data_IF_076787768604
#
_entry.id   IF_076787768604
#
_cell.length_a   1.000
_cell.length_b   1.000
_cell.length_c   1.000
_cell.angle_alpha   90.00
_cell.angle_beta   90.00
_cell.angle_gamma   90.00
#
_symmetry.space_group_name_H-M   'P 1'
#
loop_
_entity.id
_entity.type
_entity.pdbx_description
1 polymer ?
#
# COMPACT_ATOMS: atom_id res chain seq x y z
N UNK A 1 9.88 -2.80 -21.16
CA UNK A 1 8.41 -2.34 -21.06
C UNK A 1 8.11 -2.15 -19.65
N UNK A 2 7.85 -0.71 -19.64
CA UNK A 2 7.22 0.00 -18.74
C UNK A 2 5.86 -1.07 -18.24
N UNK A 3 5.48 -1.08 -16.93
CA UNK A 3 4.62 -1.72 -16.99
C UNK A 3 4.01 -0.13 -16.26
N UNK A 4 3.02 0.70 -17.12
CA UNK A 4 1.99 1.48 -16.45
C UNK A 4 0.31 1.40 -16.52
N UNK A 5 -0.11 1.43 -15.30
CA UNK A 5 -1.83 0.72 -15.75
C UNK A 5 -2.03 2.07 -16.55
N UNK A 6 -3.00 1.84 -17.40
CA UNK A 6 -3.26 2.14 -18.59
C UNK A 6 -3.94 3.46 -18.04
N UNK A 7 -3.53 4.58 -18.26
CA UNK A 7 -3.69 5.99 -18.22
C UNK A 7 -5.03 6.28 -18.96
N UNK A 8 -5.87 5.77 -19.87
CA UNK A 8 -6.86 6.24 -20.53
C UNK A 8 -7.65 4.90 -20.87
N UNK A 9 -8.94 4.78 -21.01
CA UNK A 9 -9.93 3.86 -20.95
C UNK A 9 -10.69 4.22 -22.58
N UNK A 10 -9.35 5.25 -23.64
CA UNK A 10 -9.98 6.10 -24.36
C UNK A 10 -10.81 5.26 -25.82
N UNK A 11 -11.32 3.74 -25.89
CA UNK A 11 -12.11 3.29 -26.63
C UNK A 11 -12.87 2.47 -25.80
N UNK A 12 -13.20 2.25 -24.49
CA UNK A 12 -14.47 1.41 -23.84
C UNK A 12 -14.91 1.55 -22.69
N UNK A 13 -14.10 2.18 -21.91
CA UNK A 13 -15.23 1.72 -20.30
C UNK A 13 -15.60 3.40 -20.00
N UNK A 14 -16.78 3.60 -19.38
CA UNK A 14 -17.12 4.51 -18.80
C UNK A 14 -16.51 5.84 -18.05
N UNK A 15 -15.32 5.28 -17.48
CA UNK A 15 -14.61 5.59 -16.10
C UNK A 15 -13.47 5.85 -16.31
N UNK A 16 -12.69 6.41 -15.68
CA UNK A 16 -11.60 6.84 -15.66
C UNK A 16 -10.96 5.47 -14.63
N UNK A 17 -9.52 4.88 -14.67
CA UNK A 17 -9.00 4.33 -13.86
C UNK A 17 -9.32 5.20 -12.21
N UNK A 18 -9.29 4.32 -11.28
CA UNK A 18 -8.86 4.73 -9.71
C UNK A 18 -7.43 4.84 -9.54
N UNK A 19 -6.67 5.62 -9.15
CA UNK A 19 -5.01 5.60 -8.80
C UNK A 19 -4.82 5.22 -6.77
N UNK A 20 -3.58 5.42 -7.00
CA UNK A 20 -3.17 5.33 -5.49
C UNK A 20 -3.78 6.76 -5.23
N UNK A 21 -3.36 7.43 -5.45
CA UNK A 21 -3.76 9.20 -5.16
C UNK A 21 -5.39 8.99 -5.08
N UNK A 22 -6.03 9.07 -5.66
CA UNK A 22 -7.52 8.85 -5.20
C UNK A 22 -8.11 7.96 -4.10
N UNK A 23 -7.35 7.04 -3.70
CA UNK A 23 -7.66 6.08 -3.03
C UNK A 23 -6.89 6.36 -1.65
N UNK A 24 -5.73 7.13 -1.37
CA UNK A 24 -4.84 7.27 0.21
C UNK A 24 -4.75 9.00 0.98
N UNK A 25 -4.56 9.64 -0.75
CA UNK A 25 -4.15 10.95 -0.71
C UNK A 25 -4.70 11.80 0.48
N UNK A 26 -5.87 11.35 1.25
CA UNK A 26 -6.67 12.21 2.51
C UNK A 26 -5.85 11.50 3.87
N UNK A 27 -5.82 10.60 3.75
CA UNK A 27 -4.70 9.93 4.86
C UNK A 27 -3.72 10.60 5.09
N UNK A 28 -3.41 11.33 4.34
CA UNK A 28 -1.84 11.85 4.15
C UNK A 28 -1.98 13.76 4.17
N UNK A 29 -2.96 14.61 4.32
CA UNK A 29 -3.03 15.27 4.41
C UNK A 29 -3.11 15.78 6.05
N UNK A 30 -2.54 16.97 6.10
CA UNK A 30 -2.36 18.17 7.39
C UNK A 30 -3.92 18.78 7.26
N UNK A 31 -4.81 19.24 8.43
CA UNK A 31 -5.71 19.44 8.60
C UNK A 31 -5.69 20.62 7.83
N UNK A 32 -5.48 21.71 7.39
CA UNK A 32 -5.26 22.35 6.19
C UNK A 32 -5.64 22.19 5.19
N UNK A 33 -5.06 20.93 4.23
CA UNK A 33 -5.50 20.84 2.62
C UNK A 33 -6.94 19.89 2.61
N UNK A 34 -7.56 19.68 3.60
CA UNK A 34 -8.69 18.71 3.52
C UNK A 34 -9.84 19.38 2.88
N UNK A 35 -9.96 20.82 2.76
CA UNK A 35 -11.17 21.32 2.21
C UNK A 35 -11.47 21.13 0.72
N UNK A 36 -9.95 21.50 -0.37
CA UNK A 36 -10.18 20.93 -1.53
C UNK A 36 -10.57 19.59 -2.17
N UNK A 37 -9.68 18.57 -1.50
CA UNK A 37 -9.83 17.23 -1.60
C UNK A 37 -11.08 16.72 -1.21
N UNK A 38 -11.59 16.91 -0.86
CA UNK A 38 -13.15 16.49 -0.14
C UNK A 38 -13.97 17.14 -1.12
N UNK A 39 -14.15 17.63 -2.10
CA UNK A 39 -15.26 18.11 -3.04
C UNK A 39 -15.15 17.07 -3.97
N UNK A 40 -13.80 16.84 -4.41
CA UNK A 40 -13.40 15.83 -5.89
C UNK A 40 -14.06 14.08 -5.04
N UNK A 41 -13.39 13.62 -4.11
CA UNK A 41 -13.43 12.31 -3.92
C UNK A 41 -15.13 12.04 -3.43
N UNK A 42 -16.35 13.10 -3.16
CA UNK A 42 -17.41 12.86 -2.76
C UNK A 42 -17.89 12.43 -4.50
N UNK A 43 -17.52 12.76 -5.78
CA UNK A 43 -18.34 12.20 -6.76
C UNK A 43 -17.97 10.83 -7.21
N UNK A 44 -17.53 10.39 -6.47
CA UNK A 44 -16.75 8.96 -7.27
C UNK A 44 -17.57 7.87 -6.38
N UNK A 45 -17.76 7.76 -5.21
CA UNK A 45 -18.51 6.90 -4.13
C UNK A 45 -19.23 7.03 -3.65
N UNK A 46 -20.77 6.18 -4.60
CA UNK A 46 -22.19 6.56 -3.98
C UNK A 46 -22.08 7.09 -2.36
N UNK A 47 -22.53 8.10 -1.88
CA UNK A 47 -23.12 8.07 -0.69
C UNK A 47 -23.97 7.31 -0.07
N UNK A 48 -23.41 6.17 0.33
CA UNK A 48 -24.32 5.67 1.62
C UNK A 48 -24.05 5.54 2.83
N UNK A 49 -24.50 6.07 3.72
CA UNK A 49 -23.95 5.99 4.88
C UNK A 49 -22.75 6.98 5.41
N UNK A 50 -22.24 8.19 5.31
CA UNK A 50 -21.60 8.90 6.56
C UNK A 50 -22.59 9.26 7.67
N UNK A 51 -22.53 7.86 8.46
CA UNK A 51 -22.82 8.43 9.65
C UNK A 51 -22.46 9.11 10.50
N UNK A 52 -22.52 10.51 11.15
CA UNK A 52 -21.80 11.02 12.37
C UNK A 52 -21.34 10.10 13.14
N UNK A 53 -20.16 10.24 13.33
CA UNK A 53 -18.94 9.40 14.63
C UNK A 53 -17.69 8.83 13.44
N UNK A 54 -16.63 10.05 13.20
CA UNK A 54 -15.73 10.88 14.65
C UNK A 54 -14.70 9.80 14.79
N UNK A 55 -13.47 10.40 13.89
CA UNK A 55 -12.14 9.30 14.01
C UNK A 55 -11.80 8.17 13.06
N UNK A 56 -10.60 8.68 12.46
CA UNK A 56 -10.12 7.69 11.75
C UNK A 56 -9.80 6.38 12.05
N UNK A 57 -9.66 5.42 11.98
CA UNK A 57 -10.13 4.11 12.46
C UNK A 57 -8.79 3.11 12.10
N UNK A 58 -7.90 2.07 12.04
CA UNK A 58 -7.13 1.24 11.53
C UNK A 58 -5.71 1.94 10.88
N UNK A 59 -5.92 3.24 10.80
CA UNK A 59 -4.63 3.82 9.91
C UNK A 59 -3.38 3.18 10.80
N UNK A 60 -3.13 2.24 11.24
CA UNK A 60 -1.98 1.90 11.77
C UNK A 60 -1.26 0.92 10.64
N UNK A 61 0.01 0.93 10.66
CA UNK A 61 0.91 0.18 9.57
C UNK A 61 1.89 -0.90 11.01
N UNK A 62 1.96 -1.82 10.13
CA UNK A 62 3.35 -2.78 11.13
C UNK A 62 4.62 -2.39 10.87
N UNK A 63 5.34 -2.60 12.06
CA UNK A 63 6.11 -2.08 12.34
C UNK A 63 7.61 -2.99 11.92
N UNK A 64 8.59 -2.02 11.00
CA UNK A 64 9.75 -2.70 10.23
C UNK A 64 10.44 -2.88 10.99
N UNK A 65 11.80 -4.24 11.27
CA UNK A 65 13.10 -4.21 11.55
C UNK A 65 13.83 -2.69 11.16
N UNK A 66 14.80 -2.92 12.09
CA UNK A 66 15.91 -1.29 11.65
C UNK A 66 16.42 -1.34 10.18
N UNK A 67 16.70 -2.49 9.89
CA UNK A 67 17.16 -2.58 8.72
C UNK A 67 16.34 -2.58 7.44
N UNK A 68 14.69 -2.67 7.31
CA UNK A 68 13.96 -2.75 6.53
C UNK A 68 13.60 -1.09 6.44
N UNK A 69 13.51 -0.59 7.58
CA UNK A 69 13.46 0.67 7.96
C UNK A 69 14.37 1.76 7.38
N UNK A 70 15.92 1.25 7.51
CA UNK A 70 16.77 1.90 7.03
C UNK A 70 16.89 1.86 5.44
N UNK A 71 16.32 0.27 4.91
CA UNK A 71 16.27 0.30 3.38
C UNK A 71 14.70 1.22 2.77
N UNK A 72 14.23 1.44 3.62
CA UNK A 72 12.79 2.16 3.31
C UNK A 72 13.10 3.85 3.14
N UNK A 73 13.82 4.30 4.11
CA UNK A 73 14.35 5.74 4.11
C UNK A 73 15.34 5.81 3.23
N UNK A 74 16.28 4.87 2.68
CA UNK A 74 17.35 5.17 1.78
C UNK A 74 16.53 4.71 -0.22
N UNK A 75 15.62 4.32 -0.36
CA UNK A 75 14.57 4.38 -1.42
C UNK A 75 14.10 5.60 -1.81
N UNK A 76 13.90 5.95 -2.99
CA UNK A 76 14.10 7.60 -3.25
C UNK A 76 12.55 7.74 -3.29
N UNK A 77 11.86 8.46 -3.08
CA UNK A 77 10.22 8.70 -3.07
C UNK A 77 10.01 8.96 -4.73
N UNK A 78 10.59 8.38 -5.63
CA UNK A 78 9.82 8.21 -6.88
C UNK A 78 9.53 7.16 -7.65
N UNK A 79 8.54 7.53 -8.23
CA UNK A 79 7.50 6.25 -9.44
C UNK A 79 8.33 5.00 -9.61
N UNK A 80 8.35 3.79 -9.16
CA UNK A 80 9.28 2.60 -9.99
C UNK A 80 10.58 2.58 -9.21
N UNK A 81 10.70 3.27 -8.14
CA UNK A 81 11.88 2.87 -6.81
C UNK A 81 11.64 2.10 -6.19
N UNK A 82 12.76 0.56 -6.62
CA UNK A 82 12.58 -0.53 -5.28
C UNK A 82 14.13 -0.92 -4.99
N UNK A 83 14.46 -2.26 -4.66
CA UNK A 83 15.74 -2.58 -3.65
C UNK A 83 16.48 -1.89 -4.51
N UNK A 84 16.77 -2.42 -6.19
CA UNK A 84 17.74 -2.07 -7.12
C UNK A 84 18.26 -0.53 -6.83
N UNK A 85 17.51 0.38 -6.11
CA UNK A 85 17.90 1.58 -6.35
C UNK A 85 18.88 1.69 -4.70
N UNK A 86 18.88 1.26 -3.80
CA UNK A 86 20.21 1.12 -2.73
C UNK A 86 21.23 0.92 -3.42
N UNK A 87 22.22 1.58 -2.56
CA UNK A 87 23.86 1.50 -2.58
C UNK A 87 24.42 0.07 -2.48
N UNK A 88 25.83 -0.31 -2.90
CA UNK A 88 25.72 -1.60 -2.61
C UNK A 88 26.78 -0.96 -1.38
N UNK A 89 26.47 -0.79 -0.11
CA UNK A 89 26.83 -0.93 1.18
C UNK A 89 26.84 -1.46 2.23
N UNK A 90 27.45 -2.01 3.16
CA UNK A 90 27.06 -2.28 3.90
C UNK A 90 27.08 -1.66 5.40
N UNK A 91 25.82 -1.89 6.36
CA UNK A 91 25.26 -1.22 7.33
C UNK A 91 25.83 -1.93 8.68
N UNK A 92 26.25 -1.42 9.63
CA UNK A 92 26.65 -1.50 10.86
C UNK A 92 25.16 -1.65 11.82
N UNK A 93 24.28 -2.50 12.34
CA UNK A 93 23.20 -2.08 12.71
C UNK A 93 23.95 -1.26 14.64
N UNK A 94 22.61 -0.83 15.39
CA UNK A 94 23.00 -0.68 16.72
C UNK A 94 22.17 -1.38 17.19
N UNK A 95 22.20 -2.99 17.89
CA UNK A 95 21.28 -3.46 18.58
C UNK A 95 21.20 -3.01 19.56
N UNK A 96 19.93 -2.81 19.90
CA UNK A 96 19.23 -2.34 20.95
C UNK A 96 20.06 -0.77 21.67
N UNK A 97 20.58 -0.36 21.23
CA UNK A 97 21.16 1.23 21.51
C UNK A 97 22.89 1.02 22.38
N UNK A 98 22.90 -0.07 21.88
CA UNK A 98 24.45 -0.60 22.26
C UNK A 98 25.02 -0.28 20.88
N UNK A 99 26.34 0.88 20.90
CA UNK A 99 27.16 0.52 19.45
C UNK A 99 27.55 -0.67 19.19
N UNK A 100 27.43 -1.77 18.09
CA UNK A 100 27.82 -3.04 17.59
C UNK A 100 29.36 -2.69 17.44
N UNK A 101 29.97 -3.13 18.55
CA UNK A 101 31.92 -3.21 18.57
C UNK A 101 32.11 -3.73 16.82
N UNK A 102 33.08 -2.41 16.39
CA UNK A 102 33.44 -2.79 15.11
C UNK A 102 34.23 -4.07 15.22
N UNK A 103 35.15 -4.75 16.03
CA UNK A 103 35.52 -6.14 16.32
C UNK A 103 34.60 -7.52 16.51
N UNK A 104 33.03 -6.86 16.68
CA UNK A 104 32.49 -8.46 16.49
C UNK A 104 31.84 -8.73 14.60
N UNK A 105 32.68 -7.52 13.79
CA UNK A 105 32.36 -8.26 12.29
C UNK A 105 30.89 -8.79 11.88
N UNK A 106 29.99 -8.18 12.78
CA UNK A 106 28.42 -8.35 12.54
C UNK A 106 28.11 -7.47 11.43
N UNK A 107 28.06 -7.09 10.09
CA UNK A 107 27.25 -6.57 9.15
C UNK A 107 25.97 -7.09 8.56
N UNK A 108 25.21 -6.33 8.47
CA UNK A 108 24.58 -6.72 7.02
C UNK A 108 24.25 -5.97 5.87
N UNK A 109 24.15 -6.25 4.93
CA UNK A 109 24.43 -5.78 3.47
C UNK A 109 22.68 -4.77 3.00
N UNK A 110 22.93 -4.18 2.78
CA UNK A 110 21.48 -2.98 2.15
C UNK A 110 20.78 -3.48 0.96
N UNK A 111 21.70 -4.40 0.04
CA UNK A 111 21.01 -4.97 -1.10
C UNK A 111 20.86 -6.58 -0.53
N UNK A 112 19.80 -7.02 -0.85
CA UNK A 112 19.41 -8.09 -0.30
C UNK A 112 19.26 -9.64 -0.99
N UNK A 113 19.68 -9.53 -2.24
CA UNK A 113 19.71 -10.57 -3.11
C UNK A 113 21.23 -10.96 -3.92
N UNK A 114 21.74 -12.31 -3.54
CA UNK A 114 22.48 -13.25 -3.90
C UNK A 114 21.82 -14.30 -5.49
N UNK A 115 20.26 -14.22 -5.27
CA UNK A 115 19.76 -15.24 -6.41
C UNK A 115 18.58 -13.92 -7.32
N UNK A 116 19.07 -12.60 -7.13
CA UNK A 116 18.47 -11.82 -8.19
C UNK A 116 18.45 -12.32 -9.55
N UNK A 117 19.01 -12.80 -10.37
CA UNK A 117 19.26 -13.19 -11.39
C UNK A 117 18.15 -13.86 -12.36
N UNK A 118 18.06 -15.46 -10.95
CA UNK A 118 17.14 -16.50 -11.40
C UNK A 118 15.54 -15.84 -11.15
N UNK A 119 14.92 -14.73 -10.59
CA UNK A 119 14.02 -14.55 -9.95
C UNK A 119 13.82 -13.03 -10.71
N UNK A 120 13.81 -12.88 -12.23
CA UNK A 120 13.51 -11.39 -12.86
C UNK A 120 14.05 -10.32 -11.95
N UNK A 121 15.02 -10.20 -11.27
CA UNK A 121 15.75 -9.12 -10.51
C UNK A 121 15.13 -9.10 -9.47
N UNK A 122 13.86 -9.70 -9.05
CA UNK A 122 13.22 -9.76 -7.58
C UNK A 122 12.38 -7.90 -7.95
N UNK A 123 12.09 -7.86 -9.08
CA UNK A 123 11.34 -6.24 -9.85
C UNK A 123 10.73 -5.92 -8.13
N UNK A 124 10.48 -4.81 -7.85
CA UNK A 124 9.58 -4.46 -6.49
C UNK A 124 9.71 -4.56 -5.60
N UNK A 125 10.35 -5.72 -5.24
CA UNK A 125 10.46 -5.91 -4.16
C UNK A 125 11.21 -4.57 -3.28
N UNK A 126 11.02 -4.22 -1.88
CA UNK A 126 11.10 -2.93 -1.39
C UNK A 126 10.55 -1.82 -2.25
N UNK A 127 9.67 -2.03 -2.88
CA UNK A 127 8.99 -0.79 -3.84
C UNK A 127 7.89 -0.04 -3.24
N UNK A 128 7.89 1.27 -3.30
CA UNK A 128 6.89 2.20 -3.28
C UNK A 128 5.73 2.03 -4.29
N UNK A 129 4.45 2.39 -3.48
CA UNK A 129 3.54 2.77 -4.23
C UNK A 129 3.85 3.51 -4.98
N UNK A 130 3.66 4.27 -6.57
CA UNK A 130 3.29 5.31 -7.53
C UNK A 130 1.96 5.95 -6.95
N UNK A 131 1.58 7.17 -6.91
CA UNK A 131 0.28 8.12 -6.79
C UNK A 131 -0.43 7.73 -7.99
N UNK A 132 0.40 7.94 -9.05
CA UNK A 132 -0.57 7.75 -10.23
C UNK A 132 -0.58 6.20 -10.90
N UNK A 133 -0.04 5.39 -10.11
CA UNK A 133 -0.53 4.17 -10.33
C UNK A 133 -1.19 2.78 -9.54
N UNK A 134 -1.45 2.28 -9.10
CA UNK A 134 -2.83 1.16 -9.32
C UNK A 134 -2.28 0.68 -7.26
N UNK A 135 -2.92 0.32 -6.53
CA UNK A 135 -2.38 -0.49 -5.65
C UNK A 135 -1.86 -2.12 -6.36
N UNK A 136 -1.18 -2.40 -6.20
CA UNK A 136 -0.63 -4.10 -6.22
C UNK A 136 -1.71 -5.12 -5.27
N UNK A 137 -1.85 -6.18 -5.80
CA UNK A 137 -2.88 -7.38 -5.38
C UNK A 137 -2.58 -6.96 -3.96
N UNK A 138 -4.30 -6.85 -3.06
CA UNK A 138 -4.17 -6.75 -1.34
C UNK A 138 -3.51 -8.26 -0.97
N UNK A 139 -2.59 -7.67 0.01
CA UNK A 139 -1.53 -8.75 0.32
C UNK A 139 -2.15 -8.99 1.77
N UNK A 140 -2.63 -10.34 2.41
CA UNK A 140 -2.85 -10.57 3.59
C UNK A 140 -1.52 -10.71 4.90
N UNK A 141 -0.28 -9.93 4.64
CA UNK A 141 0.65 -10.00 4.70
C UNK A 141 1.29 -8.86 4.46
N UNK A 142 1.47 -7.01 4.51
CA UNK A 142 2.27 -6.62 3.88
C UNK A 142 4.01 -6.63 4.25
N UNK A 143 4.74 -7.34 3.17
CA UNK A 143 6.47 -7.52 3.82
C UNK A 143 7.14 -7.04 2.43
N UNK A 144 8.11 -6.21 2.81
CA UNK A 144 8.96 -5.28 0.89
C UNK A 144 9.88 -6.46 0.99
N UNK A 145 9.95 -7.93 1.60
CA UNK A 145 10.71 -9.15 0.89
C UNK A 145 9.76 -10.15 0.20
N UNK A 146 7.95 -10.13 0.98
CA UNK A 146 7.28 -10.80 0.45
C UNK A 146 7.25 -10.69 -1.17
N UNK A 147 6.02 -11.88 -1.90
CA UNK A 147 5.84 -12.12 -3.34
C UNK A 147 5.34 -11.06 -4.08
N UNK A 148 5.11 -9.88 -3.30
CA UNK A 148 4.66 -8.75 -4.09
C UNK A 148 5.34 -7.52 -3.67
N UNK A 149 6.28 -7.45 -2.32
CA UNK A 149 6.92 -6.28 -2.37
C UNK A 149 6.70 -4.88 -2.07
N UNK A 150 6.20 -4.59 -2.95
CA UNK A 150 5.87 -3.28 -2.87
C UNK A 150 5.05 -2.97 -2.34
N UNK A 151 5.00 -2.27 -1.25
CA UNK A 151 4.50 -2.15 0.28
C UNK A 151 4.59 -0.62 1.12
N UNK A 152 5.77 -0.11 0.18
CA UNK A 152 6.06 1.14 1.04
C UNK A 152 4.96 2.02 0.39
N UNK A 153 5.04 3.38 1.05
CA UNK A 153 3.96 4.51 0.94
C UNK A 153 4.62 5.21 0.04
N UNK A 154 4.26 6.00 -0.55
CA UNK A 154 5.10 6.75 -1.79
C UNK A 154 5.88 7.60 -1.18
N UNK A 155 5.20 8.51 -0.02
CA UNK A 155 5.96 9.65 0.39
C UNK A 155 6.60 9.01 2.06
N UNK A 156 6.32 8.59 2.63
CA UNK A 156 6.89 7.99 3.82
C UNK A 156 6.92 6.76 3.70
N UNK A 157 8.31 6.89 5.29
CA UNK A 157 9.08 6.03 5.57
C UNK A 157 8.21 4.66 6.20
N UNK A 158 7.40 4.32 5.66
CA UNK A 158 6.75 2.91 6.14
C UNK A 158 5.95 1.96 5.61
N UNK A 159 5.44 1.18 5.69
CA UNK A 159 4.79 -0.26 5.08
C UNK A 159 3.44 0.55 5.25
N UNK A 160 2.20 0.14 4.08
CA UNK A 160 1.36 0.96 3.67
C UNK A 160 0.36 0.42 4.77
N UNK A 161 -0.90 0.95 5.32
CA UNK A 161 -1.24 1.00 6.56
C UNK A 161 -2.44 -0.23 6.65
N UNK A 162 -3.11 -0.41 7.64
CA UNK A 162 -4.49 -1.20 7.47
C UNK A 162 -5.43 -0.42 6.59
N UNK A 163 -5.69 0.37 7.38
CA UNK A 163 -6.80 1.23 6.40
C UNK A 163 -6.28 1.72 5.19
N UNK A 164 -5.33 2.15 4.61
CA UNK A 164 -5.11 1.96 2.75
C UNK A 164 -4.90 0.84 2.16
N UNK A 165 -4.69 -0.01 3.24
CA UNK A 165 -5.22 -1.30 2.45
C UNK A 165 -6.74 -1.93 2.32
N UNK A 166 -7.67 -1.21 3.25
CA UNK A 166 -9.16 -1.21 2.99
C UNK A 166 -9.99 -0.58 2.24
N UNK A 167 -9.28 0.67 1.99
CA UNK A 167 -9.68 1.36 0.61
C UNK A 167 -9.07 1.26 -0.67
N UNK A 168 -7.73 0.13 -0.17
CA UNK A 168 -7.75 -0.10 -2.04
C UNK A 168 -8.52 -1.05 -2.40
N UNK A 169 -9.22 -1.87 -1.52
CA UNK A 169 -10.25 -3.21 -1.80
C UNK A 169 -11.41 -2.39 -1.89
N UNK A 170 -11.72 -0.99 -1.71
CA UNK A 170 -12.95 -0.50 -1.45
C UNK A 170 -13.68 -0.75 -0.34
N UNK A 171 -12.89 -0.76 0.98
CA UNK A 171 -14.28 -0.72 2.13
C UNK A 171 -14.32 0.58 2.86
N UNK A 172 -15.65 0.53 3.02
CA UNK A 172 -16.12 2.20 4.05
C UNK A 172 -14.94 2.35 4.66
N UNK A 173 -14.68 3.65 5.34
CA UNK A 173 -14.02 4.03 6.54
C UNK A 173 -14.77 3.46 7.83
N UNK A 174 -15.85 3.26 7.91
CA UNK A 174 -16.99 2.75 9.17
C UNK A 174 -16.57 1.49 9.06
N UNK A 175 -15.96 0.97 7.83
CA UNK A 175 -16.32 -1.28 8.51
C UNK A 175 -15.11 -1.06 9.22
N UNK A 176 -15.72 -1.96 10.20
CA UNK A 176 -14.37 -2.48 11.86
C UNK A 176 -13.78 -3.55 11.37
N UNK A 177 -12.65 -3.50 11.48
CA UNK A 177 -12.07 -5.12 11.55
C UNK A 177 -11.87 -5.66 12.95
N UNK A 178 -11.15 -6.80 13.21
CA UNK A 178 -11.39 -7.18 14.47
C UNK A 178 -9.85 -7.43 14.53
N UNK A 179 -9.14 -7.92 15.70
CA UNK A 179 -8.24 -8.32 16.32
C UNK A 179 -7.16 -7.84 15.63
N UNK A 180 -5.54 -8.55 15.87
CA UNK A 180 -4.57 -7.64 15.90
C UNK A 180 -3.98 -6.93 14.63
N UNK A 181 -3.05 -6.27 14.41
CA UNK A 181 -2.80 -5.64 12.84
C UNK A 181 -2.58 -6.98 11.82
N UNK A 182 -1.94 -7.69 11.95
CA UNK A 182 -2.36 -8.75 11.51
C UNK A 182 -3.27 -9.86 10.77
N UNK A 183 -4.09 -10.01 11.89
CA UNK A 183 -5.83 -10.39 11.51
C UNK A 183 -6.24 -9.54 10.90
N UNK A 184 -6.19 -8.07 10.64
CA UNK A 184 -6.88 -7.01 9.98
C UNK A 184 -6.11 -7.44 8.34
N UNK A 185 -5.12 -7.58 8.47
CA UNK A 185 -4.11 -7.51 7.02
C UNK A 185 -4.84 -8.52 6.25
N UNK A 186 -5.00 -9.61 7.21
CA UNK A 186 -5.96 -10.97 6.73
C UNK A 186 -6.89 -10.93 5.98
N UNK A 187 -7.85 -10.13 7.10
CA UNK A 187 -9.31 -9.92 6.42
C UNK A 187 -9.82 -9.41 5.29
N UNK A 188 -8.59 -8.22 5.35
CA UNK A 188 -8.70 -7.03 3.66
C UNK A 188 -8.34 -7.91 2.77
N UNK A 189 -7.28 -8.45 3.11
CA UNK A 189 -6.72 -9.93 1.75
C UNK A 189 -6.99 -10.32 1.35
N UNK A 190 -8.13 -11.36 2.61
CA UNK A 190 -9.00 -12.34 2.37
C UNK A 190 -10.20 -11.70 1.67
N UNK A 191 -10.70 -10.99 1.71
CA UNK A 191 -12.06 -10.36 1.48
C UNK A 191 -12.06 -10.23 -0.69
N UNK A 192 -13.60 -10.52 -0.85
CA UNK A 192 -13.85 -9.31 -2.11
C UNK A 192 -14.00 -8.43 -1.74
N UNK A 193 -13.53 -7.35 -2.82
CA UNK A 193 -13.53 -5.94 -2.86
C UNK A 193 -15.03 -6.17 -2.65
N UNK A 194 -15.75 -5.01 -2.08
CA UNK A 194 -17.40 -4.56 -2.18
C UNK A 194 -17.87 -4.15 -3.20
N UNK A 195 -16.82 -3.21 -4.03
CA UNK A 195 -17.74 -2.51 -5.29
C UNK A 195 -17.73 -3.56 -6.12
N UNK A 196 -16.90 -4.63 -6.29
CA UNK A 196 -16.71 -6.43 -7.01
C UNK A 196 -18.33 -6.43 -6.80
N UNK A 197 -18.29 -7.03 -5.38
CA UNK A 197 -19.25 -7.85 -4.71
C UNK A 197 -20.96 -7.41 -5.22
N UNK A 198 -20.81 -5.84 -5.11
CA UNK A 198 -21.75 -4.85 -5.32
C UNK A 198 -22.32 -4.98 -6.82
N UNK A 199 -21.46 -4.94 -8.03
CA UNK A 199 -21.08 -5.16 -9.10
C UNK A 199 -22.17 -6.26 -9.65
N UNK A 200 -21.60 -7.39 -9.03
CA UNK A 200 -22.23 -8.90 -9.26
C UNK A 200 -23.76 -9.27 -8.47
N UNK A 201 -23.67 -8.08 -7.37
CA UNK A 201 -25.08 -8.37 -6.56
C UNK A 201 -26.13 -8.03 -7.57
N UNK A 202 -25.70 -6.54 -8.51
CA UNK A 202 -26.93 -6.34 -8.86
C UNK A 202 -27.42 -7.13 -10.66
N UNK A 203 -26.15 -7.52 -11.06
CA UNK A 203 -26.52 -9.03 -11.74
C UNK A 203 -27.60 -10.00 -11.40
N UNK A 204 -26.97 -10.27 -10.62
CA UNK A 204 -27.65 -11.13 -10.18
C UNK A 204 -29.08 -11.03 -9.93
N UNK A 205 -29.13 -9.87 -8.63
CA UNK A 205 -30.85 -9.09 -8.86
C UNK A 205 -31.64 -9.66 -10.01
N UNK A 206 -31.09 -8.52 -10.89
CA UNK A 206 -31.84 -8.56 -12.67
C UNK A 206 -31.96 -9.72 -12.91
N UNK A 207 -31.49 -10.70 -12.72
CA UNK A 207 -31.46 -12.56 -13.46
C UNK A 207 -32.39 -13.00 -12.61
N UNK A 208 -32.67 -12.72 -11.16
CA UNK A 208 -33.86 -13.18 -10.37
C UNK A 208 -34.99 -12.59 -10.49
N UNK A 209 -35.35 -11.41 -11.34
CA UNK A 209 -36.52 -10.53 -11.45
C UNK A 209 -36.82 -9.45 -10.24
N UNK A 210 -35.74 -9.44 -9.18
CA UNK A 210 -36.45 -8.61 -8.62
C UNK A 210 -35.53 -7.02 -8.59
#
# INVERSE_FOLDING_TARGET
>A
MQYAAVRSTATGAPFRAITVRDTIVQLTLSPFLLLHSIKMARLMVPEENSGEHDGLTDHISKEMNELNLIRCQKIPKQPGADWRSLPDEKVTFITHGCPVDWASGRFDTMVPANTAKRHNQWKGLFGRLDWEGNFPTSITDPQPMGKVGMCFHPDQDRLVSVRECARSQGFPDSYKFSGNIQHKHRQIGNAVPPPLAFALGRKLKEAVGK
#
